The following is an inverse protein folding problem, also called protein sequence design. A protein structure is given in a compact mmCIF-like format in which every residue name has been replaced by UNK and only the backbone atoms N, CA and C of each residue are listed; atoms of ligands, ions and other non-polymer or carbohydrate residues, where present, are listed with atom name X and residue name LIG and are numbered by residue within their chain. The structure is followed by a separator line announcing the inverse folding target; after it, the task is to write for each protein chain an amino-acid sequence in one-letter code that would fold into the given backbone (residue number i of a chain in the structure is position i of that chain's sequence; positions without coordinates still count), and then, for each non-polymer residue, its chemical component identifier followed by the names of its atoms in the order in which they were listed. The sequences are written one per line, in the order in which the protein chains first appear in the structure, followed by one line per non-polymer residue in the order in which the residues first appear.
data_IF_797973360023
#
_entry.id   IF_797973360023
#
_cell.length_a   1.000
_cell.length_b   1.000
_cell.length_c   1.000
_cell.angle_alpha   90.00
_cell.angle_beta   90.00
_cell.angle_gamma   90.00
#
_symmetry.space_group_name_H-M   'P 1'
#
loop_
_entity.id
_entity.type
_entity.pdbx_description
1 polymer ?
#
# COMPACT_ATOMS: atom_id res chain seq x y z
N UNK A 1 20.52 -10.22 -20.68
CA UNK A 1 20.87 -9.42 -19.52
C UNK A 1 20.93 -10.15 -17.93
N UNK A 2 22.03 -10.32 -17.12
CA UNK A 2 21.81 -10.48 -15.69
C UNK A 2 21.26 -9.83 -15.06
N UNK A 3 20.12 -10.87 -14.52
CA UNK A 3 19.71 -9.99 -13.70
C UNK A 3 20.49 -9.57 -12.00
N UNK A 4 21.01 -8.49 -12.27
CA UNK A 4 21.35 -8.41 -10.50
C UNK A 4 20.79 -8.83 -9.29
N UNK A 5 21.45 -10.33 -9.14
CA UNK A 5 20.83 -10.66 -7.93
C UNK A 5 22.32 -10.43 -6.95
N UNK A 6 21.43 -9.85 -5.62
CA UNK A 6 21.69 -9.20 -4.39
C UNK A 6 22.55 -10.66 -4.06
N UNK A 7 23.83 -11.29 -3.91
CA UNK A 7 23.89 -12.19 -3.07
C UNK A 7 23.47 -12.26 -1.90
N UNK A 8 22.29 -13.28 -1.56
CA UNK A 8 21.91 -13.46 0.08
C UNK A 8 23.21 -13.74 0.66
N UNK A 9 23.33 -12.39 1.10
CA UNK A 9 24.58 -12.63 2.56
C UNK A 9 23.60 -13.30 3.37
N UNK A 10 24.35 -14.48 4.24
CA UNK A 10 23.65 -15.25 4.98
C UNK A 10 22.73 -14.22 5.74
N UNK A 11 21.46 -14.98 6.03
CA UNK A 11 20.61 -14.25 6.81
C UNK A 11 20.53 -14.23 8.06
N UNK A 12 21.15 -13.88 8.52
CA UNK A 12 21.42 -13.83 10.11
C UNK A 12 20.15 -13.63 10.54
N UNK A 13 19.64 -14.01 11.67
CA UNK A 13 18.53 -13.75 12.38
C UNK A 13 18.94 -12.41 13.28
N UNK A 14 19.79 -12.48 13.25
CA UNK A 14 20.79 -10.71 13.85
C UNK A 14 20.02 -9.44 12.66
N UNK A 15 20.20 -9.96 11.58
CA UNK A 15 19.63 -8.34 10.71
C UNK A 15 18.07 -8.16 10.49
N UNK A 16 17.32 -9.04 10.65
CA UNK A 16 16.09 -9.29 11.12
C UNK A 16 15.49 -8.79 12.30
N UNK A 17 16.23 -9.56 13.46
CA UNK A 17 16.20 -8.64 14.65
C UNK A 17 16.19 -7.06 15.17
N UNK A 18 17.59 -6.54 14.04
CA UNK A 18 17.65 -5.16 14.14
C UNK A 18 16.16 -4.42 13.86
N UNK A 19 15.11 -5.22 12.77
CA UNK A 19 14.12 -4.39 12.12
C UNK A 19 12.75 -4.53 13.01
N UNK A 20 13.02 -5.47 14.04
CA UNK A 20 12.16 -5.44 14.56
C UNK A 20 12.64 -5.62 16.29
N UNK A 21 13.38 -4.04 16.99
CA UNK A 21 13.66 -3.96 18.00
C UNK A 21 12.78 -4.78 19.42
N UNK A 22 11.67 -4.50 19.33
CA UNK A 22 10.39 -4.91 20.30
C UNK A 22 10.79 -6.45 20.48
N UNK A 23 11.11 -7.32 19.41
CA UNK A 23 11.05 -8.40 19.53
C UNK A 23 12.46 -9.31 20.05
N UNK A 24 12.65 -10.24 21.05
CA UNK A 24 13.92 -11.02 20.97
C UNK A 24 14.07 -12.12 20.29
N UNK A 25 15.36 -12.69 19.76
CA UNK A 25 15.98 -13.29 18.75
C UNK A 25 14.89 -14.81 18.74
N UNK A 26 14.90 -15.08 20.33
CA UNK A 26 14.05 -16.33 20.69
C UNK A 26 12.74 -16.40 20.36
N UNK A 27 12.08 -15.28 20.08
CA UNK A 27 11.03 -14.82 19.44
C UNK A 27 10.32 -15.13 18.14
N UNK A 28 11.70 -14.60 17.66
CA UNK A 28 11.89 -14.24 16.14
C UNK A 28 12.55 -16.14 15.35
N UNK A 29 12.54 -16.66 16.05
CA UNK A 29 13.24 -17.83 16.21
C UNK A 29 11.70 -18.59 16.25
N UNK A 30 10.85 -18.75 17.25
CA UNK A 30 10.13 -19.51 17.51
C UNK A 30 8.73 -18.75 16.71
N UNK A 31 8.87 -17.78 16.25
CA UNK A 31 7.77 -17.43 14.89
C UNK A 31 8.43 -17.57 13.48
N UNK A 32 9.69 -18.12 13.20
CA UNK A 32 10.03 -18.35 11.63
C UNK A 32 9.92 -20.07 11.85
N UNK A 33 10.15 -20.26 12.73
CA UNK A 33 9.11 -21.86 13.02
C UNK A 33 7.97 -22.41 12.99
N UNK A 34 6.93 -21.38 13.42
CA UNK A 34 5.65 -21.74 13.39
C UNK A 34 5.11 -20.86 12.42
N UNK A 35 5.09 -19.89 11.90
CA UNK A 35 4.81 -19.29 10.47
C UNK A 35 5.10 -19.75 9.29
N UNK A 36 6.33 -20.36 8.83
CA UNK A 36 6.65 -20.98 7.97
C UNK A 36 5.70 -21.52 7.55
N UNK A 37 4.69 -22.08 7.90
CA UNK A 37 3.74 -23.42 7.38
C UNK A 37 2.11 -22.48 7.26
N UNK A 38 2.22 -21.12 7.76
CA UNK A 38 0.60 -20.48 8.08
C UNK A 38 1.01 -19.23 7.16
N UNK A 39 0.11 -18.86 6.63
CA UNK A 39 -0.42 -17.74 5.55
C UNK A 39 0.55 -18.03 4.48
N UNK A 40 1.18 -18.87 4.16
CA UNK A 40 2.74 -18.67 3.34
C UNK A 40 2.43 -18.48 2.06
N UNK A 41 0.73 -19.23 1.68
CA UNK A 41 0.01 -17.92 -0.05
C UNK A 41 -0.12 -17.17 0.16
N UNK A 42 -0.27 -16.36 0.99
CA UNK A 42 -0.06 -14.50 0.98
C UNK A 42 1.19 -14.59 0.54
N UNK A 43 1.86 -14.43 1.46
CA UNK A 43 3.54 -14.10 1.51
C UNK A 43 4.21 -14.33 -0.06
N UNK A 44 3.61 -15.67 -0.43
CA UNK A 44 4.28 -15.84 -1.83
C UNK A 44 3.38 -14.84 -2.89
N UNK A 45 2.51 -15.01 -2.87
CA UNK A 45 1.35 -13.90 -3.89
C UNK A 45 2.30 -12.75 -3.44
N UNK A 46 2.10 -11.79 -2.68
CA UNK A 46 2.87 -11.05 -2.78
C UNK A 46 4.25 -10.16 -2.83
N UNK A 47 5.20 -12.04 -3.04
CA UNK A 47 6.22 -12.16 -3.58
C UNK A 47 6.24 -12.08 -4.52
N UNK A 48 5.91 -12.73 -5.18
CA UNK A 48 5.50 -12.65 -6.82
C UNK A 48 4.92 -11.44 -7.41
N UNK A 49 4.05 -10.79 -6.96
CA UNK A 49 3.48 -9.40 -7.13
C UNK A 49 4.89 -8.51 -7.42
N UNK A 50 5.00 -9.18 -6.50
CA UNK A 50 6.87 -7.83 -5.87
C UNK A 50 7.63 -7.98 -7.29
N UNK A 51 8.49 -9.46 -7.45
CA UNK A 51 9.01 -9.32 -8.77
C UNK A 51 8.51 -8.81 -9.70
N UNK A 52 7.20 -9.41 -10.45
CA UNK A 52 6.23 -8.61 -11.54
C UNK A 52 6.17 -6.79 -11.48
N UNK A 53 6.54 -6.22 -10.24
CA UNK A 53 6.08 -4.74 -10.31
C UNK A 53 7.61 -4.41 -10.37
N UNK A 54 8.47 -5.15 -9.93
CA UNK A 54 10.35 -4.50 -10.51
C UNK A 54 10.46 -4.76 -11.60
N UNK A 55 9.96 -5.83 -12.04
CA UNK A 55 10.57 -6.27 -13.82
C UNK A 55 10.04 -5.42 -14.54
N UNK A 56 8.49 -4.77 -14.72
CA UNK A 56 7.96 -3.88 -15.34
C UNK A 56 8.46 -2.23 -14.83
N UNK A 57 9.13 -2.13 -13.68
CA UNK A 57 9.76 -0.98 -13.54
C UNK A 57 11.01 -0.94 -13.95
N UNK A 58 11.97 -2.49 -14.27
CA UNK A 58 12.86 -1.96 -15.32
C UNK A 58 12.87 -1.76 -16.31
N UNK A 59 11.34 -2.37 -17.50
CA UNK A 59 11.17 -1.76 -18.44
C UNK A 59 10.46 -0.57 -18.83
N UNK A 60 10.65 0.07 -17.39
CA UNK A 60 9.56 1.82 -17.97
C UNK A 60 8.28 1.43 -17.63
N UNK A 61 7.61 0.25 -17.25
CA UNK A 61 6.08 0.23 -17.63
C UNK A 61 5.58 0.40 -15.96
N UNK A 62 5.52 1.63 -15.89
CA UNK A 62 4.52 2.34 -14.50
C UNK A 62 3.35 2.14 -14.10
N UNK A 63 2.51 1.68 -15.55
CA UNK A 63 0.98 1.12 -15.59
C UNK A 63 1.30 -0.37 -14.81
N UNK A 64 2.04 -0.74 -15.67
CA UNK A 64 2.37 -2.34 -15.24
C UNK A 64 2.85 -2.41 -13.78
N UNK A 65 3.82 -1.36 -13.58
CA UNK A 65 4.03 -1.55 -11.63
C UNK A 65 2.69 -1.14 -10.80
N UNK A 66 2.19 -0.24 -10.93
CA UNK A 66 0.90 0.28 -10.69
C UNK A 66 -0.08 -1.03 -10.77
N UNK A 67 -0.18 -1.91 -11.59
CA UNK A 67 -0.93 -2.89 -11.83
C UNK A 67 -0.62 -4.03 -10.70
N UNK A 68 0.36 -4.24 -10.21
CA UNK A 68 1.05 -5.62 -9.32
C UNK A 68 0.96 -4.71 -7.84
N UNK A 69 1.52 -3.13 -7.73
CA UNK A 69 0.92 -2.72 -6.78
C UNK A 69 -0.35 -2.49 -5.90
N UNK A 70 -1.16 -1.78 -6.61
CA UNK A 70 -2.77 -2.24 -6.29
C UNK A 70 -3.44 -3.38 -5.92
N UNK A 71 -2.56 -4.86 -6.71
CA UNK A 71 -2.98 -6.01 -6.12
C UNK A 71 -2.62 -6.02 -5.12
N UNK A 72 -1.50 -5.69 -4.68
CA UNK A 72 -0.43 -6.35 -3.62
C UNK A 72 -1.12 -5.60 -2.33
N UNK A 73 -1.78 -4.53 -2.49
CA UNK A 73 -2.86 -3.81 -1.65
C UNK A 73 -4.38 -3.84 -1.42
N UNK A 74 -4.70 -4.67 -2.37
CA UNK A 74 -6.45 -5.64 -2.21
C UNK A 74 -5.92 -6.96 -1.76
N UNK A 75 -5.14 -7.04 -1.92
CA UNK A 75 -4.71 -8.62 -0.95
C UNK A 75 -4.34 -8.25 0.45
N UNK A 76 -3.69 -7.57 0.74
CA UNK A 76 -3.52 -6.91 2.10
C UNK A 76 -4.64 -6.19 2.65
N UNK A 77 -5.69 -5.55 1.87
CA UNK A 77 -6.86 -5.02 2.29
C UNK A 77 -7.81 -6.13 3.17
N UNK A 78 -8.01 -7.66 2.54
CA UNK A 78 -8.12 -8.66 3.25
C UNK A 78 -8.13 -8.86 4.54
N UNK A 79 -6.92 -8.79 4.91
CA UNK A 79 -5.80 -9.10 5.92
C UNK A 79 -6.67 -7.93 7.55
N UNK A 80 -6.54 -6.83 6.86
CA UNK A 80 -6.36 -6.05 7.82
C UNK A 80 -7.90 -5.33 8.99
N UNK A 81 -8.92 -5.87 8.41
CA UNK A 81 -9.94 -6.45 9.71
C UNK A 81 -8.94 -7.11 10.76
N UNK A 82 -8.59 -8.52 10.33
CA UNK A 82 -8.05 -9.01 11.57
C UNK A 82 -6.48 -8.12 12.07
N UNK A 83 -5.78 -7.86 11.38
CA UNK A 83 -4.76 -6.77 11.99
C UNK A 83 -5.55 -5.94 13.22
N UNK A 84 -6.55 -5.18 12.62
CA UNK A 84 -7.20 -4.10 13.92
C UNK A 84 -7.79 -5.16 15.22
N UNK A 85 -7.79 -6.17 14.79
CA UNK A 85 -8.32 -7.13 16.36
C UNK A 85 -7.13 -7.60 17.36
N UNK A 86 -6.26 -7.50 16.60
CA UNK A 86 -5.02 -8.12 17.11
C UNK A 86 -4.19 -6.89 17.77
N UNK A 87 -3.89 -6.06 17.29
CA UNK A 87 -3.39 -4.67 17.27
C UNK A 87 -4.29 -4.15 19.09
N UNK A 88 -5.42 -4.29 18.75
CA UNK A 88 -6.11 -4.07 20.00
C UNK A 88 -5.96 -4.73 21.21
N UNK A 89 -5.80 -5.64 21.38
CA UNK A 89 -5.16 -6.65 22.26
C UNK A 89 -6.45 -7.31 23.21
N UNK A 90 -7.88 -7.16 22.92
CA UNK A 90 -8.89 -8.21 23.52
C UNK A 90 -10.28 -8.30 22.69
N UNK A 91 -11.40 -9.02 23.53
CA UNK A 91 -12.00 -9.74 22.62
C UNK A 91 -13.69 -8.57 22.75
N UNK A 92 -13.34 -7.28 24.38
CA UNK A 92 -14.44 -6.87 24.20
C UNK A 92 -13.90 -5.28 23.26
N UNK A 93 -15.10 -5.12 22.24
CA UNK A 93 -15.35 -4.16 21.74
C UNK A 93 -14.60 -4.55 20.00
N UNK A 94 -14.01 -5.55 20.15
CA UNK A 94 -13.65 -6.35 18.59
C UNK A 94 -14.70 -6.74 17.56
N UNK A 95 -15.46 -6.96 18.13
CA UNK A 95 -16.63 -7.99 17.31
C UNK A 95 -17.55 -6.09 16.77
N UNK A 96 -17.81 -5.36 17.45
CA UNK A 96 -18.32 -4.22 16.77
C UNK A 96 -16.98 -3.01 15.78
N UNK A 97 -15.82 -3.11 16.40
CA UNK A 97 -15.16 -2.73 15.68
C UNK A 97 -14.41 -2.97 13.73
N UNK A 98 -14.39 -4.55 14.19
CA UNK A 98 -14.36 -5.54 13.06
C UNK A 98 -15.50 -5.26 12.00
N UNK A 99 -16.82 -5.79 13.00
CA UNK A 99 -18.30 -5.23 11.71
C UNK A 99 -18.02 -4.00 11.73
N UNK A 100 -17.75 -2.93 12.08
CA UNK A 100 -17.83 -1.17 11.75
C UNK A 100 -16.73 -1.11 10.35
N UNK A 101 -15.53 -2.53 10.57
CA UNK A 101 -14.67 -2.24 8.94
C UNK A 101 -15.53 -2.83 7.87
N UNK A 102 -16.64 -3.87 8.03
CA UNK A 102 -17.13 -4.36 6.91
C UNK A 102 -18.43 -4.23 6.83
N UNK A 103 -19.01 -3.40 7.55
CA UNK A 103 -20.31 -3.46 7.56
C UNK A 103 -20.39 -1.85 7.00
N UNK A 104 -21.44 -1.43 6.94
CA UNK A 104 -22.32 -0.09 6.08
C UNK A 104 -21.80 0.23 4.55
N UNK A 105 -22.22 -1.02 3.71
CA UNK A 105 -21.89 -1.29 2.10
C UNK A 105 -20.81 -1.36 1.67
N UNK A 106 -19.44 -1.60 2.79
CA UNK A 106 -18.44 -2.53 1.82
C UNK A 106 -18.24 -3.28 0.96
N UNK A 107 -19.38 -2.98 0.03
CA UNK A 107 -18.90 -4.25 -0.55
C UNK A 107 -17.57 -4.75 -1.87
N UNK A 108 -16.41 -3.61 -1.17
CA UNK A 108 -15.32 -4.11 -1.63
C UNK A 108 -14.23 -4.07 -0.92
N UNK A 109 -13.28 -4.76 -0.75
CA UNK A 109 -12.14 -4.47 0.04
C UNK A 109 -11.69 -3.54 -0.18
N UNK A 110 -11.79 -2.38 -0.76
CA UNK A 110 -11.14 -0.99 -1.11
C UNK A 110 -11.93 -0.18 0.04
N UNK A 111 -13.25 -0.04 0.53
CA UNK A 111 -13.61 0.23 1.16
C UNK A 111 -13.04 0.00 2.84
N UNK A 112 -12.93 -1.36 2.96
CA UNK A 112 -12.17 -1.79 4.23
C UNK A 112 -10.72 -1.41 4.16
N UNK A 113 -10.06 -0.93 2.95
CA UNK A 113 -8.63 -0.12 3.15
C UNK A 113 -8.85 1.63 3.65
N UNK A 114 -9.80 2.22 2.93
CA UNK A 114 -9.74 3.25 3.17
C UNK A 114 -10.97 3.47 4.42
N UNK A 115 -11.21 2.94 5.08
CA UNK A 115 -11.55 2.83 6.72
C UNK A 115 -10.25 2.46 7.65
N UNK A 116 -9.52 1.78 7.18
CA UNK A 116 -8.10 1.21 8.29
C UNK A 116 -7.30 2.41 7.91
N UNK A 117 -7.00 2.77 6.48
CA UNK A 117 -6.11 4.34 6.86
C UNK A 117 -5.82 5.14 7.48
N UNK A 118 -7.77 5.16 7.48
CA UNK A 118 -8.36 6.76 8.02
C UNK A 118 -8.07 6.54 9.94
N UNK A 119 -8.14 5.11 10.15
CA UNK A 119 -9.09 5.38 11.74
C UNK A 119 -8.16 4.03 12.57
N UNK A 120 -7.39 3.37 11.77
CA UNK A 120 -6.63 2.37 12.36
C UNK A 120 -4.90 2.15 12.00
N UNK A 121 -4.25 2.98 11.18
CA UNK A 121 -3.16 3.21 10.51
C UNK A 121 -2.38 3.63 12.11
N UNK A 122 -1.36 3.49 12.20
CA UNK A 122 -0.77 4.35 12.76
C UNK A 122 -0.11 5.48 13.02
N UNK A 123 -0.18 6.04 14.06
CA UNK A 123 -0.28 8.08 13.87
C UNK A 123 -0.06 8.63 13.35
N UNK A 124 1.62 8.03 14.09
CA UNK A 124 2.83 9.02 13.41
C UNK A 124 2.99 8.99 11.46
N UNK A 125 2.42 7.16 11.25
CA UNK A 125 2.24 7.03 9.94
C UNK A 125 1.57 8.14 9.31
N UNK A 126 -0.06 7.67 9.69
CA UNK A 126 -0.96 8.61 9.52
C UNK A 126 -1.14 9.78 9.04
N UNK A 127 -0.38 10.61 9.72
CA UNK A 127 0.14 12.22 9.56
C UNK A 127 1.25 12.48 9.13
N UNK A 128 2.26 11.18 8.72
CA UNK A 128 3.33 12.04 7.99
C UNK A 128 2.95 12.13 6.28
N UNK A 129 3.54 12.84 5.57
CA UNK A 129 3.45 13.97 4.58
C UNK A 129 3.97 12.92 2.99
N UNK A 130 3.63 12.81 2.57
CA UNK A 130 4.19 11.96 1.00
C UNK A 130 3.76 13.42 0.22
N UNK A 131 4.95 13.63 -0.46
CA UNK A 131 5.03 14.43 -1.66
C UNK A 131 5.02 14.18 -3.23
N UNK A 132 4.11 14.54 -3.82
CA UNK A 132 4.30 14.17 -5.39
C UNK A 132 4.61 14.72 -6.12
N UNK A 133 6.18 15.03 -6.88
CA UNK A 133 6.55 15.95 -7.55
C UNK A 133 7.09 15.76 -8.94
N UNK A 134 6.00 16.25 -9.49
CA UNK A 134 5.67 16.18 -11.01
C UNK A 134 6.56 16.93 -11.84
N UNK A 135 7.75 17.66 -11.49
CA UNK A 135 8.80 18.90 -12.02
C UNK A 135 9.42 18.33 -13.14
N UNK A 136 9.58 16.75 -13.49
CA UNK A 136 10.27 15.96 -14.45
C UNK A 136 9.37 15.87 -15.14
N UNK A 137 8.08 15.72 -15.45
CA UNK A 137 7.30 15.23 -16.50
C UNK A 137 6.82 16.06 -17.36
N UNK A 138 6.24 16.10 -18.17
CA UNK A 138 6.00 16.81 -19.67
C UNK A 138 5.08 17.97 -19.25
N UNK A 139 3.69 17.62 -18.42
CA UNK A 139 3.02 18.21 -18.09
C UNK A 139 2.53 18.66 -16.19
N UNK A 140 3.41 18.88 -15.30
CA UNK A 140 3.53 19.17 -14.19
C UNK A 140 1.81 19.59 -13.05
N UNK A 141 1.54 20.84 -14.28
CA UNK A 141 0.21 21.47 -13.78
C UNK A 141 -1.05 20.89 -14.04
N UNK A 142 -1.07 19.99 -15.07
CA UNK A 142 -2.04 18.93 -15.39
C UNK A 142 -1.95 17.74 -14.15
N UNK A 143 -0.94 17.39 -14.00
CA UNK A 143 -0.56 16.29 -12.98
C UNK A 143 -1.07 16.65 -11.65
N UNK A 144 -0.69 17.84 -11.30
CA UNK A 144 -0.83 18.31 -9.48
C UNK A 144 -2.43 18.03 -10.07
N UNK A 145 -3.41 18.78 -11.14
CA UNK A 145 -4.73 19.07 -11.01
C UNK A 145 -5.34 17.63 -11.06
N UNK A 146 -4.86 16.91 -11.42
CA UNK A 146 -5.53 15.39 -11.70
C UNK A 146 -5.09 14.83 -10.40
N UNK A 147 -3.79 14.93 -9.50
CA UNK A 147 -4.23 14.04 -7.70
C UNK A 147 -4.78 15.00 -7.21
N UNK A 148 -5.74 16.93 -7.84
CA UNK A 148 -6.54 17.39 -6.70
C UNK A 148 -8.17 16.98 -6.61
N UNK A 149 -8.12 16.00 -8.04
CA UNK A 149 -9.68 15.85 -8.28
C UNK A 149 -10.01 14.62 -7.39
N UNK A 150 -9.04 14.12 -6.67
CA UNK A 150 -8.94 13.05 -5.67
C UNK A 150 -9.45 13.61 -4.18
N UNK A 151 -9.09 14.66 -3.97
CA UNK A 151 -8.98 15.18 -2.65
C UNK A 151 -9.93 16.14 -2.63
N UNK A 152 -10.61 16.63 -1.33
CA UNK A 152 -10.81 17.74 -1.08
C UNK A 152 -9.69 18.79 -0.60
N UNK A 153 -10.64 20.25 -0.69
CA UNK A 153 -9.02 21.00 -0.77
C UNK A 153 -8.52 21.20 0.68
N UNK A 154 -9.26 20.32 1.75
CA UNK A 154 -8.67 20.19 3.38
C UNK A 154 -7.93 18.56 3.74
N UNK A 155 -8.02 17.82 2.72
CA UNK A 155 -6.98 16.59 3.19
C UNK A 155 -5.62 17.00 2.54
N UNK A 156 -5.26 18.50 1.45
CA UNK A 156 -4.12 19.04 1.04
C UNK A 156 -3.67 19.75 1.94
N UNK A 157 -1.95 19.08 1.88
CA UNK A 157 -1.20 19.56 3.28
C UNK A 157 -0.50 21.27 2.34
N UNK A 158 0.17 20.70 1.50
CA UNK A 158 0.32 22.00 0.49
C UNK A 158 0.60 21.66 -1.14
N UNK A 159 0.44 22.33 -1.43
CA UNK A 159 0.41 22.56 -3.17
C UNK A 159 1.12 23.85 -3.78
N UNK A 160 1.58 23.62 -4.90
CA UNK A 160 2.47 24.05 -5.89
C UNK A 160 2.24 24.26 -7.33
N UNK A 161 2.59 24.44 -8.54
CA UNK A 161 2.51 24.69 -9.75
C UNK A 161 2.79 22.67 -10.33
N UNK A 162 3.54 22.55 -9.28
CA UNK A 162 4.47 21.62 -10.18
C UNK A 162 4.22 20.20 -8.76
N UNK A 163 4.22 20.15 -8.09
CA UNK A 163 4.21 19.42 -6.59
C UNK A 163 2.38 19.74 -5.78
N UNK A 164 1.99 18.27 -5.19
CA UNK A 164 1.39 18.69 -4.01
C UNK A 164 1.67 17.53 -3.39
N UNK A 165 1.37 17.70 -1.30
CA UNK A 165 1.70 16.91 -0.08
C UNK A 165 0.41 16.55 0.33
N UNK A 166 0.11 15.34 0.41
CA UNK A 166 -1.11 14.46 0.50
C UNK A 166 -0.45 13.88 2.42
N UNK A 167 -1.25 13.78 3.24
CA UNK A 167 -1.08 12.88 4.10
C UNK A 167 -1.34 11.35 4.08
N UNK A 168 -0.43 10.58 4.47
CA UNK A 168 -0.40 8.30 4.42
C UNK A 168 -2.19 8.56 4.60
N UNK A 169 -2.79 8.38 5.20
CA UNK A 169 -4.05 8.48 5.72
C UNK A 169 -4.89 8.83 4.62
N UNK A 170 -4.82 9.11 3.46
CA UNK A 170 -5.56 9.59 1.98
C UNK A 170 -5.06 9.31 0.98
N UNK A 171 -3.93 8.01 1.31
CA UNK A 171 -3.34 7.69 -0.34
C UNK A 171 -4.31 6.62 -0.88
N UNK A 172 -4.73 5.70 0.12
CA UNK A 172 -5.83 4.49 -0.33
C UNK A 172 -6.35 5.83 -1.21
N UNK A 173 -7.24 6.84 -1.12
CA UNK A 173 -8.21 7.39 -2.02
C UNK A 173 -7.47 7.63 -3.33
N UNK A 174 -6.40 7.95 -3.50
CA UNK A 174 -5.98 8.53 -4.91
C UNK A 174 -5.63 6.63 -5.59
N UNK A 175 -5.22 5.71 -4.73
CA UNK A 175 -4.63 4.14 -5.25
C UNK A 175 -6.04 3.87 -5.80
N UNK A 176 -7.07 3.67 -4.91
CA UNK A 176 -8.64 3.48 -5.60
C UNK A 176 -9.05 4.56 -6.22
N UNK A 177 -9.20 5.67 -6.75
CA UNK A 177 -9.72 6.53 -7.69
C UNK A 177 -8.59 6.31 -8.87
N UNK A 178 -7.44 6.01 -8.97
CA UNK A 178 -6.90 5.48 -10.16
C UNK A 178 -7.05 4.05 -10.51
N UNK A 179 -7.15 2.93 -9.84
CA UNK A 179 -7.21 1.99 -9.74
C UNK A 179 -8.60 1.70 -10.68
N UNK A 180 -9.40 2.49 -10.22
CA UNK A 180 -11.30 2.45 -10.80
C UNK A 180 -11.40 3.31 -12.16
N UNK A 181 -10.34 3.84 -12.47
CA UNK A 181 -10.01 4.48 -13.90
C UNK A 181 -9.54 4.11 -14.79
N UNK A 182 -8.09 3.24 -14.40
CA UNK A 182 -7.58 1.70 -15.30
C UNK A 182 -8.95 0.37 -15.73
N UNK A 183 -9.73 0.07 -14.55
CA UNK A 183 -10.72 -1.01 -14.94
C UNK A 183 -11.92 -0.76 -15.63
N UNK A 184 -12.46 0.65 -15.06
CA UNK A 184 -13.65 0.93 -16.40
C UNK A 184 -13.18 1.22 -17.03
N UNK A 185 -11.98 1.58 -17.84
CA UNK A 185 -11.22 1.41 -18.86
C UNK A 185 -11.14 0.62 -20.03
N UNK A 186 -11.37 -1.09 -19.41
CA UNK A 186 -11.64 -2.02 -19.69
C UNK A 186 -12.98 -2.79 -20.36
N UNK A 187 -14.16 -1.63 -19.62
CA UNK A 187 -15.51 -2.05 -19.82
C UNK A 187 -16.28 -0.82 -19.43
N UNK A 188 -16.26 -0.24 -20.88
CA UNK A 188 -17.04 0.80 -21.26
C UNK A 188 -18.16 1.92 -19.77
N UNK A 189 -17.43 2.71 -19.24
CA UNK A 189 -18.53 3.48 -18.67
C UNK A 189 -17.43 4.92 -18.39
N UNK A 190 -18.33 6.13 -18.43
CA UNK A 190 -17.61 7.65 -18.88
C UNK A 190 -17.29 8.50 -17.91
N UNK A 191 -16.38 8.09 -16.69
CA UNK A 191 -16.23 8.97 -15.88
C UNK A 191 -14.59 8.92 -15.43
N UNK A 192 -13.93 9.94 -15.84
CA UNK A 192 -12.58 10.12 -16.80
C UNK A 192 -11.83 9.30 -17.15
N UNK A 193 -12.03 9.82 -18.62
CA UNK A 193 -11.07 9.28 -19.52
C UNK A 193 -9.24 9.76 -19.21
N UNK A 194 -8.82 8.68 -19.80
CA UNK A 194 -7.14 8.82 -20.25
C UNK A 194 -7.08 10.16 -20.56
N UNK A 195 -7.89 10.91 -21.03
CA UNK A 195 -7.53 11.84 -21.89
C UNK A 195 -7.47 13.31 -20.73
N UNK A 196 -7.43 12.94 -19.87
CA UNK A 196 -7.21 13.84 -18.73
C UNK A 196 -5.44 13.49 -18.14
N UNK A 197 -4.81 12.35 -18.91
CA UNK A 197 -3.46 12.53 -18.20
C UNK A 197 -2.66 12.17 -19.90
N UNK A 198 -1.96 13.37 -20.23
CA UNK A 198 -1.17 12.99 -21.20
C UNK A 198 -0.12 12.09 -21.86
N UNK A 199 0.21 11.88 -20.31
CA UNK A 199 1.46 10.79 -20.19
C UNK A 199 1.07 10.51 -18.90
N UNK A 200 0.69 8.99 -18.71
CA UNK A 200 0.28 7.98 -18.06
C UNK A 200 1.51 7.25 -17.10
N UNK A 201 1.95 7.15 -17.96
CA UNK A 201 3.31 6.50 -17.34
C UNK A 201 4.77 7.45 -16.10
N UNK A 202 4.59 8.39 -17.08
CA UNK A 202 5.79 9.99 -16.15
C UNK A 202 4.70 9.80 -15.20
N UNK A 203 3.04 10.02 -14.94
CA UNK A 203 2.34 10.32 -13.53
C UNK A 203 2.65 9.35 -12.93
N UNK A 204 2.24 7.80 -12.88
CA UNK A 204 2.90 6.67 -12.32
C UNK A 204 4.29 6.69 -11.87
N UNK A 205 4.94 7.08 -12.81
CA UNK A 205 6.80 6.91 -12.21
C UNK A 205 6.57 7.77 -10.88
N UNK A 206 6.00 9.06 -10.82
CA UNK A 206 6.23 9.78 -9.60
C UNK A 206 5.68 9.47 -8.58
N UNK A 207 4.12 8.17 -8.73
CA UNK A 207 3.25 8.05 -7.54
C UNK A 207 3.67 6.58 -7.48
N UNK A 208 4.42 5.58 -8.04
CA UNK A 208 4.17 4.69 -7.95
C UNK A 208 5.53 4.26 -6.34
N UNK A 209 6.30 4.90 -6.49
CA UNK A 209 7.44 5.01 -4.74
C UNK A 209 6.78 5.27 -3.66
N UNK A 210 5.79 6.12 -3.63
CA UNK A 210 4.88 6.57 -2.50
C UNK A 210 4.21 5.47 -2.45
N UNK A 211 3.50 4.85 -3.30
CA UNK A 211 2.40 3.71 -3.31
C UNK A 211 2.81 2.32 -2.45
N UNK A 212 4.36 2.01 -3.14
CA UNK A 212 5.19 1.03 -2.45
C UNK A 212 5.57 1.13 -1.43
N UNK A 213 6.19 2.50 -0.61
CA UNK A 213 5.84 2.55 0.63
C UNK A 213 4.46 3.03 1.03
N UNK A 214 3.44 2.95 1.06
CA UNK A 214 2.29 2.79 1.70
C UNK A 214 1.71 1.58 1.71
N UNK A 215 2.32 0.41 0.92
CA UNK A 215 2.09 -0.71 1.17
C UNK A 215 3.35 -1.25 2.22
N UNK A 216 4.52 -1.04 2.36
CA UNK A 216 5.24 -1.19 3.26
C UNK A 216 4.76 -1.17 4.79
N UNK A 217 4.32 0.15 5.01
CA UNK A 217 3.54 0.37 6.33
C UNK A 217 2.28 -0.69 6.60
N UNK A 218 1.65 -0.83 5.59
CA UNK A 218 0.62 -2.20 5.93
C UNK A 218 0.66 -3.53 5.57
N UNK A 219 2.08 -4.19 5.41
CA UNK A 219 2.66 -5.11 5.61
C UNK A 219 3.70 -5.36 6.77
N UNK A 220 3.78 -3.97 7.44
CA UNK A 220 4.84 -4.04 8.26
C UNK A 220 3.81 -4.61 8.92
N UNK A 221 2.23 -3.36 9.41
CA UNK A 221 1.35 -3.96 10.41
C UNK A 221 0.84 -5.47 10.29
N UNK A 222 0.96 -6.20 8.68
CA UNK A 222 0.42 -7.06 9.21
C UNK A 222 1.05 -8.53 9.43
N UNK A 223 2.77 -8.16 9.24
CA UNK A 223 3.74 -8.68 10.16
C UNK A 223 4.29 -8.77 11.31
N UNK A 224 3.62 -7.51 12.13
CA UNK A 224 3.55 -7.50 13.40
C UNK A 224 2.38 -8.31 14.29
N UNK A 225 1.23 -8.24 13.56
CA UNK A 225 0.13 -8.98 13.79
C UNK A 225 0.30 -10.26 14.13
N UNK A 226 0.93 -10.94 13.10
CA UNK A 226 1.30 -12.43 12.77
C UNK A 226 2.28 -12.66 13.28
N UNK A 227 3.43 -12.00 14.09
CA UNK A 227 3.96 -12.17 14.93
C UNK A 227 3.44 -12.27 16.54
N UNK A 228 2.60 -11.24 16.75
CA UNK A 228 1.74 -11.72 18.06
C UNK A 228 1.33 -12.98 18.21
N UNK A 229 0.44 -13.30 17.22
CA UNK A 229 -0.46 -14.29 16.96
C UNK A 229 0.58 -15.89 17.04
N UNK A 230 1.53 -15.71 16.43
CA UNK A 230 2.74 -16.90 15.88
C UNK A 230 3.72 -16.98 17.20
N UNK A 231 4.58 -15.72 17.46
CA UNK A 231 5.52 -15.85 17.74
C UNK A 231 5.40 -15.98 19.32
#
# INVERSE_FOLDING_TARGET
MLIPHQMVAKRSIAQAASKFPNYTRKQLDTFFRSANVKNMAIHKNICNELKSLFGYKIEGNDIGCFLHIYRIIEQIALCLPMVSIINKGGFNNTFSEFKGLIEGGAKSDLAVLKKYSRNHLDGSVASSVARFSFSRTGNPQQNVSVVKRFFKAEDIVSETVDSIEIKYKHIDTLIIGFRNQFFHYLFHDKNLSMTDLDCPDEFLEVCNPIFINYFAFLYRELLESELMIWG
#
